data_IF_660783104138
#
_entry.id   IF_660783104138
#
_cell.length_a   1.000
_cell.length_b   1.000
_cell.length_c   1.000
_cell.angle_alpha   90.00
_cell.angle_beta   90.00
_cell.angle_gamma   90.00
#
_symmetry.space_group_name_H-M   'P 1'
#
loop_
_entity.id
_entity.type
_entity.pdbx_description
1 polymer ?
#
# COMPACT_ATOMS: atom_id res chain seq x y z
N UNK A 1 -8.79 -15.56 23.82
CA UNK A 1 -8.44 -14.30 22.98
C UNK A 1 -8.91 -12.77 22.74
N UNK A 2 -8.09 -12.17 21.95
CA UNK A 2 -8.11 -10.59 22.09
C UNK A 2 -8.71 -10.21 20.69
N UNK A 3 -9.55 -9.23 21.01
CA UNK A 3 -10.04 -8.46 19.51
C UNK A 3 -9.06 -7.89 18.53
N UNK A 4 -8.13 -7.13 19.72
CA UNK A 4 -6.24 -7.06 19.01
C UNK A 4 -6.25 -7.95 17.27
N UNK A 5 -6.37 -8.97 17.39
CA UNK A 5 -5.85 -9.72 16.41
C UNK A 5 -7.12 -9.89 15.63
N UNK A 6 -8.19 -9.50 15.78
CA UNK A 6 -9.47 -9.69 14.48
C UNK A 6 -9.05 -8.95 13.42
N UNK A 7 -9.29 -9.66 12.08
CA UNK A 7 -9.11 -9.01 11.12
C UNK A 7 -7.76 -8.51 10.64
N UNK A 8 -6.71 -9.18 11.42
CA UNK A 8 -5.02 -9.33 10.68
C UNK A 8 -5.27 -10.07 9.77
N UNK A 9 -4.67 -9.97 8.63
CA UNK A 9 -4.26 -10.69 7.87
C UNK A 9 -2.78 -10.54 6.68
N UNK A 10 -2.24 -11.92 7.27
CA UNK A 10 -0.88 -12.04 6.46
C UNK A 10 -0.98 -11.35 5.17
N UNK A 11 -0.22 -10.28 4.82
CA UNK A 11 -0.21 -9.74 3.48
C UNK A 11 1.35 -10.09 2.32
N UNK A 12 2.78 -10.53 3.05
CA UNK A 12 3.79 -10.60 2.76
C UNK A 12 4.72 -11.00 3.57
N UNK A 13 5.85 -11.26 3.21
CA UNK A 13 7.15 -11.63 4.08
C UNK A 13 7.50 -10.67 4.18
N UNK A 14 8.50 -10.30 5.49
CA UNK A 14 8.93 -8.47 5.89
C UNK A 14 9.93 -8.61 4.57
N UNK A 15 11.07 -10.06 4.55
CA UNK A 15 12.01 -10.08 3.08
C UNK A 15 11.89 -9.79 2.50
N UNK A 16 10.18 -9.55 1.32
CA UNK A 16 9.90 -9.52 0.34
C UNK A 16 9.99 -8.07 -0.58
N UNK A 17 9.83 -7.08 0.94
CA UNK A 17 9.66 -5.80 0.80
C UNK A 17 11.13 -4.91 1.14
N UNK A 18 11.51 -3.77 -0.23
CA UNK A 18 12.95 -3.82 -0.13
C UNK A 18 12.65 -2.07 0.74
N UNK A 19 13.35 -1.45 1.20
CA UNK A 19 13.62 0.05 1.66
C UNK A 19 13.73 0.58 0.34
N UNK A 20 12.21 1.89 0.46
CA UNK A 20 12.27 2.68 -0.95
C UNK A 20 11.36 1.95 -2.02
N UNK A 21 11.00 0.46 -2.10
CA UNK A 21 10.50 0.37 -3.01
C UNK A 21 8.80 0.12 -2.66
N UNK A 22 7.99 -0.51 -3.86
CA UNK A 22 6.93 -0.82 -3.62
C UNK A 22 6.62 -2.48 -3.82
N UNK A 23 5.75 -3.63 -3.26
CA UNK A 23 5.39 -4.44 -3.58
C UNK A 23 3.62 -4.68 -3.64
N UNK A 24 3.54 -5.22 -4.74
CA UNK A 24 2.16 -5.29 -5.01
C UNK A 24 1.58 -7.04 -4.60
N UNK A 25 0.79 -7.06 -3.64
CA UNK A 25 0.49 -8.22 -3.35
C UNK A 25 -1.10 -8.51 -3.12
N UNK A 26 -1.45 -9.85 -3.14
CA UNK A 26 -3.05 -9.96 -3.22
C UNK A 26 -3.56 -10.49 -1.97
N UNK A 27 -4.40 -10.00 -1.44
CA UNK A 27 -4.56 -10.75 0.11
C UNK A 27 -6.25 -10.51 -0.04
N UNK A 28 -7.25 -11.95 0.33
CA UNK A 28 -8.15 -12.34 0.55
C UNK A 28 -8.95 -11.50 -0.55
N UNK A 29 -8.59 -11.75 -2.11
CA UNK A 29 -9.04 -11.23 -2.98
C UNK A 29 -8.84 -9.69 -3.20
N UNK A 30 -7.96 -9.05 -2.54
CA UNK A 30 -7.92 -7.29 -3.12
C UNK A 30 -6.63 -7.28 -3.19
N UNK A 31 -6.11 -6.75 -4.15
CA UNK A 31 -5.17 -6.42 -4.68
C UNK A 31 -4.13 -4.82 -3.80
N UNK A 32 -3.35 -5.41 -3.33
CA UNK A 32 -2.97 -4.43 -2.16
C UNK A 32 -1.11 -4.04 -2.28
N UNK A 33 -0.71 -2.53 -2.24
CA UNK A 33 1.04 -2.18 -2.58
C UNK A 33 1.17 -1.96 -1.07
N UNK A 34 2.21 -2.25 -0.95
CA UNK A 34 3.20 -2.28 0.34
C UNK A 34 4.26 -1.42 -0.22
N UNK A 35 4.55 -0.61 0.87
CA UNK A 35 5.75 0.40 0.53
C UNK A 35 6.58 0.27 1.96
N UNK A 36 7.71 0.35 1.63
CA UNK A 36 8.78 0.60 2.39
C UNK A 36 9.65 1.95 2.85
N UNK A 37 9.53 2.67 3.58
CA UNK A 37 10.00 3.81 3.74
C UNK A 37 10.43 4.50 5.29
N UNK A 38 11.84 4.61 5.32
CA UNK A 38 12.09 5.04 6.57
C UNK A 38 11.99 4.09 7.79
N UNK A 39 12.38 2.92 7.26
CA UNK A 39 12.13 1.64 8.29
C UNK A 39 10.39 1.31 8.60
N UNK A 40 9.31 1.66 8.24
CA UNK A 40 7.94 1.61 8.40
C UNK A 40 7.34 1.42 6.94
N UNK A 41 6.66 0.88 7.25
CA UNK A 41 5.29 0.01 6.19
C UNK A 41 3.99 0.47 6.25
N UNK A 42 3.99 0.63 4.95
CA UNK A 42 2.64 1.45 4.34
C UNK A 42 1.83 0.54 3.40
N UNK A 43 0.37 0.74 3.77
CA UNK A 43 -0.81 -0.54 2.48
C UNK A 43 -1.41 0.53 2.05
N UNK A 44 -2.03 0.52 0.85
CA UNK A 44 -3.06 1.20 0.50
C UNK A 44 -3.60 -0.12 -1.14
N UNK A 45 -4.82 0.26 -1.27
CA UNK A 45 -5.62 -0.05 -2.05
C UNK A 45 -4.22 -0.06 -3.59
N UNK A 46 -4.22 -1.07 -4.03
CA UNK A 46 -3.00 -1.32 -5.34
C UNK A 46 -3.65 -0.58 -6.80
N UNK A 47 -4.94 -0.58 -7.01
CA UNK A 47 -5.56 -0.31 -8.28
C UNK A 47 -5.62 1.17 -8.22
N UNK A 48 -5.06 1.88 -8.82
CA UNK A 48 -5.26 3.43 -8.98
C UNK A 48 -6.48 3.68 -9.51
N UNK A 49 -6.90 5.03 -8.48
CA UNK A 49 -8.78 5.19 -8.67
C UNK A 49 -8.84 5.89 -9.80
N UNK A 50 -8.01 6.37 -10.39
CA UNK A 50 -8.23 7.12 -11.83
C UNK A 50 -8.58 6.18 -12.91
N UNK A 51 -7.36 4.80 -12.80
CA UNK A 51 -6.96 4.29 -14.31
C UNK A 51 -6.96 2.61 -13.64
N UNK A 52 -7.48 2.32 -14.53
CA UNK A 52 -6.74 0.59 -14.56
C UNK A 52 -5.05 0.43 -14.34
N UNK A 53 -4.40 0.28 -13.60
CA UNK A 53 -3.18 0.35 -13.41
C UNK A 53 -2.58 0.27 -11.92
N UNK A 54 -1.60 -0.39 -11.75
CA UNK A 54 -1.33 -1.26 -10.34
C UNK A 54 -0.19 0.03 -9.92
N UNK A 55 -0.41 0.82 -9.21
CA UNK A 55 0.52 1.46 -8.21
C UNK A 55 1.79 0.58 -8.07
N UNK A 56 2.09 -0.49 -7.59
CA UNK A 56 2.97 -1.67 -7.99
C UNK A 56 4.07 -1.29 -8.75
N UNK A 57 3.70 -1.14 -10.20
CA UNK A 57 4.28 -0.84 -11.12
C UNK A 57 4.73 1.09 -11.71
N UNK A 58 4.35 1.56 -10.51
CA UNK A 58 4.77 3.01 -10.33
C UNK A 58 5.78 3.24 -10.26
N UNK A 59 6.31 4.64 -9.55
CA UNK A 59 7.44 5.10 -8.69
C UNK A 59 7.25 5.53 -7.64
N UNK A 60 7.84 5.10 -6.66
CA UNK A 60 7.46 5.68 -5.09
C UNK A 60 8.85 6.65 -4.94
N UNK A 61 8.66 7.73 -4.36
CA UNK A 61 9.55 8.99 -4.29
C UNK A 61 9.15 9.44 -2.89
N UNK A 62 9.74 9.15 -2.01
CA UNK A 62 9.65 9.47 -0.56
C UNK A 62 8.53 8.34 0.24
N UNK A 63 7.52 9.47 0.41
CA UNK A 63 5.87 8.68 0.86
C UNK A 63 4.95 9.19 -0.54
N UNK A 64 5.61 9.30 -1.11
CA UNK A 64 4.72 9.94 -2.35
C UNK A 64 5.06 8.47 -3.92
N UNK A 65 3.48 7.99 -4.29
CA UNK A 65 3.42 7.08 -4.84
C UNK A 65 2.62 7.56 -6.71
N UNK A 66 3.23 7.35 -7.63
CA UNK A 66 3.46 8.15 -8.52
C UNK A 66 2.84 6.53 -10.28
N UNK A 67 1.06 7.04 -10.42
CA UNK A 67 0.81 5.84 -10.94
C UNK A 67 1.16 6.27 -12.03
N UNK A 68 1.51 4.49 -12.47
CA UNK A 68 2.26 4.70 -14.07
C UNK A 68 1.23 4.94 -15.39
N UNK A 69 0.08 5.08 -15.45
CA UNK A 69 -0.96 5.99 -16.17
C UNK A 69 -0.96 7.33 -15.50
N UNK A 70 -0.83 8.26 -16.47
CA UNK A 70 -1.14 9.75 -16.38
C UNK A 70 -0.44 10.39 -15.45
N UNK A 71 0.54 9.87 -14.61
CA UNK A 71 1.40 10.22 -13.44
C UNK A 71 0.49 11.13 -11.99
N UNK A 72 -0.51 9.97 -11.89
CA UNK A 72 -1.23 10.93 -10.89
C UNK A 72 -0.51 10.27 -9.66
N UNK A 73 -0.35 11.15 -7.99
CA UNK A 73 0.82 10.82 -7.57
C UNK A 73 -0.58 11.06 -6.52
N UNK A 74 0.13 9.70 -4.99
CA UNK A 74 -0.81 9.88 -3.89
C UNK A 74 0.05 10.12 -2.82
N UNK A 75 -0.17 10.04 -1.68
CA UNK A 75 0.17 10.13 -0.54
C UNK A 75 0.52 8.96 0.36
N UNK A 76 1.31 7.74 -0.05
CA UNK A 76 1.05 6.55 0.61
C UNK A 76 0.83 6.58 2.53
N UNK A 77 1.17 7.62 3.44
CA UNK A 77 0.61 7.31 4.61
C UNK A 77 -0.84 7.79 4.55
N UNK A 78 -1.25 8.61 4.41
CA UNK A 78 -2.82 9.37 4.24
C UNK A 78 -3.75 8.77 3.28
N UNK A 79 -3.02 8.13 1.96
CA UNK A 79 -3.89 7.43 0.48
C UNK A 79 -4.50 9.17 0.18
N UNK A 80 -3.84 10.09 0.87
CA UNK A 80 -4.50 11.57 -0.07
C UNK A 80 -4.28 11.75 -1.77
N UNK A 81 -5.00 12.08 -2.27
CA UNK A 81 -4.56 12.52 -3.84
C UNK A 81 -3.47 14.00 -3.57
N UNK A 82 -2.28 14.17 -4.32
CA UNK A 82 -1.78 14.88 -4.43
C UNK A 82 -1.80 15.71 -5.93
N UNK A 83 -2.12 15.11 -7.14
CA UNK A 83 -2.00 15.57 -8.15
C UNK A 83 -3.55 14.63 -9.02
N UNK A 84 -3.75 15.40 -10.15
CA UNK A 84 -4.61 15.32 -11.25
C UNK A 84 -3.99 14.28 -12.32
N UNK A 85 -4.39 13.38 -12.49
CA UNK A 85 -6.15 13.71 -13.01
C UNK A 85 -7.09 12.69 -11.83
N UNK A 86 -6.16 12.00 -11.12
CA UNK A 86 -7.13 11.16 -9.90
C UNK A 86 -7.85 12.08 -9.19
N UNK A 87 -9.15 12.05 -9.00
CA UNK A 87 -9.92 12.94 -7.90
C UNK A 87 -10.10 12.23 -6.48
N UNK A 88 -10.20 10.96 -6.16
CA UNK A 88 -10.40 10.34 -5.48
C UNK A 88 -9.02 9.52 -4.79
N UNK A 89 -9.01 9.37 -3.49
CA UNK A 89 -7.80 8.97 -2.34
C UNK A 89 -8.34 7.53 -2.65
N UNK A 90 -7.17 7.32 -2.42
CA UNK A 90 -6.83 5.66 -2.25
C UNK A 90 -6.87 5.34 -0.73
N UNK A 91 -7.65 4.21 -0.22
CA UNK A 91 -7.74 3.45 0.46
C UNK A 91 -6.45 2.94 1.24
N UNK A 92 -6.79 3.28 2.45
CA UNK A 92 -5.37 2.71 3.43
C UNK A 92 -5.72 1.54 4.39
N UNK A 93 -4.54 1.06 4.84
CA UNK A 93 -4.85 -0.46 5.77
C UNK A 93 -3.69 -0.43 6.65
N UNK A 94 -4.60 -0.61 7.67
CA UNK A 94 -3.39 -0.61 9.14
C UNK A 94 -2.83 -1.61 9.05
N UNK A 95 -1.16 -1.44 9.05
CA UNK A 95 -0.07 -2.34 9.03
C UNK A 95 0.26 -2.91 10.86
N UNK A 96 0.93 -4.06 10.57
CA UNK A 96 2.15 -4.34 11.75
C UNK A 96 2.50 -5.51 10.88
N UNK A 97 4.00 -5.56 12.21
CA UNK A 97 5.02 -6.82 11.55
C UNK A 97 4.80 -7.48 13.04
N UNK A 98 4.92 -8.81 12.67
CA UNK A 98 5.05 -9.93 13.36
C UNK A 98 6.15 -10.61 12.99
N UNK A 99 7.30 -10.66 13.64
CA UNK A 99 8.24 -11.70 13.40
C UNK A 99 8.97 -11.18 11.81
N UNK A 100 8.83 -12.46 11.39
CA UNK A 100 9.54 -11.54 9.53
C UNK A 100 7.56 -11.38 8.77
N UNK A 101 7.08 -11.09 9.59
CA UNK A 101 5.60 -11.44 8.04
C UNK A 101 4.86 -9.46 8.43
N UNK A 102 4.53 -9.60 7.37
CA UNK A 102 3.88 -8.21 7.36
C UNK A 102 2.12 -8.19 7.45
N UNK A 103 1.19 -7.70 8.25
CA UNK A 103 0.32 -7.97 8.57
C UNK A 103 -0.63 -6.63 8.50
N UNK A 104 -1.82 -6.89 7.59
CA UNK A 104 -2.48 -5.57 7.42
C UNK A 104 -4.16 -6.12 7.87
N UNK A 105 -4.76 -4.88 8.12
CA UNK A 105 -6.08 -5.09 8.62
C UNK A 105 -7.02 -4.39 7.34
N UNK A 106 -7.70 -5.30 6.83
CA UNK A 106 -8.76 -5.10 5.52
C UNK A 106 -10.17 -4.61 5.79
N UNK A 107 -10.54 -4.11 7.23
CA UNK A 107 -11.96 -3.45 7.72
C UNK A 107 -11.50 -2.60 7.85
#
# INVERSE_FOLDING_TARGET
MNGDDTGWVRAAARRDLTEGEVLGTEVAGHSIALYAVDAEIFATENICTHAYAYLSDGWLDGEVIECPLHAARFDIRSGKVLDPPATEDLKTYPVRVVGDEIQIRLD
#
